data_IF_766544565307
#
_entry.id   IF_766544565307
#
_cell.length_a   1.000
_cell.length_b   1.000
_cell.length_c   1.000
_cell.angle_alpha   90.00
_cell.angle_beta   90.00
_cell.angle_gamma   90.00
#
_symmetry.space_group_name_H-M   'P 1'
#
loop_
_entity.id
_entity.type
_entity.pdbx_description
1 polymer ?
#
# COMPACT_ATOMS: atom_id res chain seq x y z
N UNK A 1 -8.70 29.34 3.36
CA UNK A 1 -8.63 28.47 3.61
C UNK A 1 -6.90 28.13 4.14
N UNK A 2 -6.88 27.96 5.46
CA UNK A 2 -5.43 28.57 6.26
C UNK A 2 -4.47 27.85 5.99
N UNK A 3 -3.36 28.87 5.81
CA UNK A 3 -1.87 28.53 5.41
C UNK A 3 -0.85 27.46 6.27
N UNK A 4 -1.36 26.78 7.21
CA UNK A 4 -1.08 26.19 8.58
C UNK A 4 0.19 25.13 8.42
N UNK A 5 -0.20 24.50 7.17
CA UNK A 5 0.49 23.43 7.28
C UNK A 5 1.55 23.35 5.48
N UNK A 6 2.65 24.43 5.19
CA UNK A 6 3.36 24.26 4.79
C UNK A 6 4.67 24.40 4.85
N UNK A 7 4.62 23.29 5.70
CA UNK A 7 6.35 23.03 6.46
C UNK A 7 7.52 22.55 5.38
N UNK A 8 7.38 22.51 4.34
CA UNK A 8 7.85 22.41 3.18
C UNK A 8 8.29 23.32 1.98
N UNK A 9 7.41 24.55 1.59
CA UNK A 9 7.95 25.64 0.72
C UNK A 9 7.61 24.90 -0.42
N UNK A 10 7.42 23.94 -0.84
CA UNK A 10 6.52 23.23 -1.93
C UNK A 10 5.95 22.45 -1.95
N UNK A 11 4.54 22.99 -2.13
CA UNK A 11 3.02 21.72 -2.30
C UNK A 11 3.35 20.59 -2.53
N UNK A 12 4.54 19.99 -3.82
CA UNK A 12 4.67 18.92 -4.32
C UNK A 12 5.02 17.90 -3.13
N UNK A 13 6.24 18.87 -2.17
CA UNK A 13 6.43 18.02 -1.40
C UNK A 13 6.04 17.84 0.25
N UNK A 14 5.20 18.37 0.10
CA UNK A 14 3.71 18.28 1.07
C UNK A 14 2.98 17.00 0.63
N UNK A 15 2.87 17.00 -0.69
CA UNK A 15 1.67 15.87 -1.12
C UNK A 15 2.65 14.56 -1.26
N UNK A 16 3.74 14.73 -1.57
CA UNK A 16 4.86 13.04 -1.52
C UNK A 16 4.67 12.56 0.04
N UNK A 17 4.82 13.94 1.20
CA UNK A 17 4.85 12.94 2.68
C UNK A 17 3.23 12.81 2.80
N UNK A 18 2.56 13.38 2.48
CA UNK A 18 1.10 12.30 2.59
C UNK A 18 1.15 11.33 2.42
N UNK A 19 1.39 10.81 0.86
CA UNK A 19 1.32 9.73 -0.01
C UNK A 19 2.14 8.83 0.97
N UNK A 20 3.34 8.87 1.18
CA UNK A 20 4.25 8.25 2.29
C UNK A 20 3.84 7.93 3.75
N UNK A 21 3.18 8.63 3.89
CA UNK A 21 1.99 9.03 5.21
C UNK A 21 1.06 7.68 4.84
N UNK A 22 0.48 7.92 3.80
CA UNK A 22 -0.78 6.69 3.77
C UNK A 22 -0.68 5.50 3.47
N UNK A 23 0.83 5.46 2.51
CA UNK A 23 1.02 4.05 2.40
C UNK A 23 2.09 3.06 3.66
N UNK A 24 2.79 4.26 4.24
CA UNK A 24 2.71 3.61 5.88
C UNK A 24 1.83 2.94 6.55
N UNK A 25 0.33 3.63 6.74
CA UNK A 25 -0.43 2.98 7.04
C UNK A 25 -0.96 1.62 6.61
N UNK A 26 -1.65 1.84 5.54
CA UNK A 26 -1.77 1.00 4.54
C UNK A 26 -0.81 -0.57 5.05
N UNK A 27 0.49 -0.41 5.02
CA UNK A 27 1.72 -1.47 4.92
C UNK A 27 1.81 -1.73 6.34
N UNK A 28 1.34 -1.11 7.37
CA UNK A 28 1.62 -1.17 8.69
C UNK A 28 0.30 -2.31 9.11
N UNK A 29 -1.09 -1.66 8.40
CA UNK A 29 -1.96 -2.93 8.63
C UNK A 29 -2.05 -4.36 7.65
N UNK A 30 -1.40 -3.88 7.13
CA UNK A 30 -1.47 -5.14 6.20
C UNK A 30 -0.40 -6.17 6.67
N UNK A 31 0.40 -5.73 7.45
CA UNK A 31 1.66 -6.20 8.45
C UNK A 31 1.16 -6.42 9.28
N UNK A 32 0.29 -6.06 10.32
CA UNK A 32 -0.39 -6.83 11.37
C UNK A 32 -1.01 -7.79 11.32
N UNK A 33 -2.16 -7.92 9.42
CA UNK A 33 -3.24 -8.68 9.67
C UNK A 33 -2.36 -10.28 8.73
N UNK A 34 -1.43 -10.16 8.46
CA UNK A 34 0.15 -11.38 8.43
C UNK A 34 0.03 -11.81 9.02
N UNK A 35 0.93 -11.16 10.06
CA UNK A 35 1.27 -11.43 11.78
C UNK A 35 -0.15 -11.69 12.05
N UNK A 36 -1.14 -11.47 12.71
CA UNK A 36 -2.56 -12.19 12.71
C UNK A 36 -2.85 -13.36 12.19
N UNK A 37 -2.78 -13.39 10.70
CA UNK A 37 -2.79 -14.86 10.03
C UNK A 37 -1.61 -16.31 10.77
N UNK A 38 -0.82 -15.61 10.72
CA UNK A 38 0.46 -16.44 10.99
C UNK A 38 0.60 -16.91 12.33
N UNK A 39 0.50 -16.59 13.54
CA UNK A 39 0.04 -16.70 14.97
C UNK A 39 -1.37 -18.00 14.74
N UNK A 40 -2.19 -17.14 14.01
CA UNK A 40 -3.55 -18.23 14.00
C UNK A 40 -3.55 -19.33 13.69
N UNK A 41 -2.80 -19.50 12.17
CA UNK A 41 -2.24 -20.68 11.76
C UNK A 41 -1.05 -21.69 12.42
N UNK A 42 -0.38 -20.74 13.30
CA UNK A 42 0.79 -21.76 14.01
C UNK A 42 0.11 -22.11 15.33
N UNK A 43 -0.76 -21.20 16.02
CA UNK A 43 -1.81 -22.00 17.11
C UNK A 43 -2.68 -22.92 16.73
N UNK A 44 -2.98 -23.06 15.25
CA UNK A 44 -4.03 -24.22 14.93
C UNK A 44 -3.24 -25.79 15.18
N UNK A 45 -1.82 -25.25 14.49
CA UNK A 45 -0.99 -26.26 14.49
C UNK A 45 -0.58 -26.66 13.01
N UNK A 46 -1.33 -25.60 12.13
CA UNK A 46 -1.18 -25.88 10.51
C UNK A 46 0.33 -25.57 9.84
N UNK A 47 1.02 -24.29 10.88
CA UNK A 47 2.38 -23.89 10.26
C UNK A 47 3.07 -24.02 11.90
N UNK A 48 4.55 -24.03 11.79
CA UNK A 48 5.27 -23.84 12.62
C UNK A 48 5.84 -22.36 12.30
N UNK A 49 6.17 -22.08 13.84
CA UNK A 49 7.04 -20.89 13.96
C UNK A 49 7.99 -20.34 13.40
N UNK A 50 8.20 -19.07 12.66
CA UNK A 50 9.44 -18.69 11.60
C UNK A 50 9.25 -19.70 10.33
N UNK A 51 8.04 -20.45 9.99
CA UNK A 51 7.83 -20.76 8.30
C UNK A 51 7.27 -19.90 7.49
N UNK A 52 6.89 -18.67 7.95
CA UNK A 52 7.01 -17.40 7.17
C UNK A 52 8.06 -16.99 6.34
N UNK A 53 8.89 -16.95 7.73
CA UNK A 53 10.52 -16.18 7.10
C UNK A 53 11.32 -16.99 6.54
N UNK A 54 11.20 -18.33 7.14
CA UNK A 54 11.78 -19.03 6.37
C UNK A 54 11.48 -20.10 4.91
N UNK A 55 10.43 -19.29 4.59
CA UNK A 55 9.77 -19.88 3.31
C UNK A 55 10.45 -19.98 1.94
N UNK A 56 11.26 -20.48 1.21
CA UNK A 56 11.88 -20.75 0.03
C UNK A 56 10.77 -21.19 -0.99
N UNK A 57 10.72 -20.41 -1.75
CA UNK A 57 9.30 -20.33 -2.78
C UNK A 57 10.05 -21.24 -4.14
N UNK A 58 9.25 -22.08 -4.79
CA UNK A 58 9.54 -22.81 -5.79
C UNK A 58 9.91 -22.17 -7.12
N UNK A 59 10.59 -22.37 -8.01
CA UNK A 59 10.36 -21.30 -9.35
C UNK A 59 8.93 -20.87 -9.78
N UNK A 60 8.02 -21.72 -9.89
CA UNK A 60 7.00 -21.49 -10.15
C UNK A 60 6.14 -20.57 -8.94
N UNK A 61 6.10 -20.65 -7.85
CA UNK A 61 5.78 -19.76 -6.73
C UNK A 61 6.30 -18.34 -7.09
N UNK A 62 7.89 -18.20 -6.98
CA UNK A 62 8.64 -17.30 -7.34
C UNK A 62 7.90 -16.41 -8.42
N UNK A 63 8.02 -16.79 -9.50
CA UNK A 63 7.10 -16.16 -11.31
C UNK A 63 6.05 -15.31 -10.56
N UNK A 64 5.18 -16.13 -9.80
CA UNK A 64 3.84 -15.65 -9.07
C UNK A 64 3.90 -14.19 -8.64
N UNK A 65 5.14 -14.21 -7.71
CA UNK A 65 5.53 -13.03 -6.37
C UNK A 65 6.20 -11.99 -7.83
N UNK A 66 6.73 -12.73 -8.61
CA UNK A 66 7.48 -11.37 -9.48
C UNK A 66 6.47 -10.49 -10.23
N UNK A 67 5.71 -11.55 -10.54
CA UNK A 67 4.31 -10.71 -11.74
C UNK A 67 3.78 -9.84 -10.81
N UNK A 68 3.06 -9.91 -9.59
CA UNK A 68 2.42 -9.09 -8.93
C UNK A 68 3.49 -8.06 -8.41
N UNK A 69 4.75 -8.38 -7.97
CA UNK A 69 5.82 -7.49 -7.75
C UNK A 69 5.79 -6.74 -9.01
N UNK A 70 6.02 -6.86 -10.37
CA UNK A 70 5.79 -5.96 -11.56
C UNK A 70 4.69 -5.74 -11.64
N UNK A 71 3.68 -6.32 -11.56
CA UNK A 71 2.39 -5.43 -11.71
C UNK A 71 2.18 -3.84 -10.68
N UNK A 72 2.43 -4.38 -8.98
CA UNK A 72 2.63 -3.41 -8.75
C UNK A 72 3.70 -2.34 -9.16
N UNK A 73 4.95 -1.92 -9.38
CA UNK A 73 6.19 -1.68 -10.13
C UNK A 73 5.68 -0.62 -11.37
N UNK A 74 5.10 -1.31 -12.20
CA UNK A 74 3.97 -1.16 -13.74
C UNK A 74 3.22 0.17 -12.87
N UNK A 75 2.32 0.24 -11.93
CA UNK A 75 1.15 1.07 -11.36
C UNK A 75 1.97 2.08 -10.91
N UNK A 76 3.18 2.38 -10.07
CA UNK A 76 3.64 3.21 -9.59
C UNK A 76 4.15 3.71 -10.59
N UNK A 77 4.70 3.30 -11.66
CA UNK A 77 5.35 3.63 -12.63
C UNK A 77 4.33 4.85 -13.56
N UNK A 78 3.56 4.55 -13.80
CA UNK A 78 2.38 4.92 -14.61
C UNK A 78 2.37 6.19 -13.79
N UNK A 79 1.87 6.58 -12.18
CA UNK A 79 1.81 7.41 -11.29
C UNK A 79 2.89 8.73 -11.93
N UNK A 80 4.25 8.35 -12.15
CA UNK A 80 5.00 8.97 -12.25
C UNK A 80 5.32 9.67 -13.42
N UNK A 81 5.01 8.89 -14.42
CA UNK A 81 4.98 8.80 -15.81
C UNK A 81 3.63 9.84 -16.78
N UNK A 82 2.56 9.37 -16.42
CA UNK A 82 1.38 10.09 -16.93
C UNK A 82 1.75 11.58 -16.49
N UNK A 83 1.71 12.45 -17.70
CA UNK A 83 1.72 13.81 -17.95
C UNK A 83 0.12 14.05 -17.87
N UNK A 84 -0.02 14.67 -16.72
CA UNK A 84 -1.23 15.66 -16.40
C UNK A 84 -1.51 15.90 -15.39
N UNK A 85 -2.47 17.19 -14.73
CA UNK A 85 -2.10 17.53 -13.41
C UNK A 85 -2.59 16.75 -12.41
N UNK A 86 -1.80 16.69 -11.29
CA UNK A 86 -1.60 16.13 -10.04
C UNK A 86 -3.17 16.04 -9.11
N UNK A 87 -4.02 16.37 -9.73
CA UNK A 87 -5.42 16.35 -8.81
C UNK A 87 -6.69 15.91 -8.98
N UNK A 88 -6.93 14.60 -9.60
CA UNK A 88 -8.36 14.37 -9.96
C UNK A 88 -8.37 13.13 -9.76
N UNK A 89 -7.44 11.91 -10.15
CA UNK A 89 -7.76 10.55 -9.72
C UNK A 89 -7.95 10.14 -8.63
N UNK A 90 -7.46 10.37 -7.39
CA UNK A 90 -7.42 10.20 -6.33
C UNK A 90 -8.36 10.63 -5.30
N UNK A 91 -8.66 11.53 -5.35
CA UNK A 91 -9.72 12.69 -4.48
C UNK A 91 -10.85 12.65 -4.70
N UNK A 92 -11.42 12.15 -6.05
CA UNK A 92 -12.40 12.05 -6.32
C UNK A 92 -12.94 10.54 -5.98
N UNK A 93 -11.88 9.60 -6.49
CA UNK A 93 -12.10 7.98 -6.04
C UNK A 93 -12.40 8.37 -4.31
N UNK A 94 -11.66 8.69 -3.47
CA UNK A 94 -11.56 8.74 -2.06
C UNK A 94 -13.26 9.40 -1.38
N UNK A 95 -13.26 10.70 -2.36
CA UNK A 95 -14.98 11.00 -2.15
C UNK A 95 -16.31 10.09 -2.44
N UNK A 96 -15.95 9.60 -3.70
CA UNK A 96 -16.83 8.22 -3.78
C UNK A 96 -16.86 7.53 -3.11
N UNK A 97 -15.86 6.75 -2.26
CA UNK A 97 -15.89 6.06 -1.57
C UNK A 97 -16.39 6.13 0.31
N UNK A 98 -16.11 7.69 0.44
CA UNK A 98 -16.78 8.07 1.49
C UNK A 98 -18.42 8.40 1.49
N UNK A 99 -18.72 9.24 0.30
CA UNK A 99 -20.29 8.75 -0.21
C UNK A 99 -21.12 7.96 -0.07
N UNK A 100 -20.52 6.55 -0.34
CA UNK A 100 -20.94 4.99 -0.63
C UNK A 100 -20.87 4.25 0.79
N UNK A 101 -20.30 5.08 1.46
CA UNK A 101 -20.48 4.74 3.25
C UNK A 101 -21.28 4.88 4.04
N UNK A 102 -22.28 6.19 3.58
CA UNK A 102 -22.72 7.24 4.18
C UNK A 102 -24.27 6.92 3.93
N UNK A 103 -24.58 6.30 2.56
CA UNK A 103 -26.05 6.02 2.24
C UNK A 103 -26.80 4.70 2.52
#
# INVERSE_FOLDING_TARGET
MSTEFDYFGDPKVGKLLDLVLQLSTELHVTRQRVRVVEALLTRSGVLTEGAVDGFASTEEEQRVLDRERDALLARLMRILTEHGPAEHPLRDQWEAALSEKTG
#
